data_IF_547592557601
#
_entry.id   IF_547592557601
#
_cell.length_a   1.000
_cell.length_b   1.000
_cell.length_c   1.000
_cell.angle_alpha   90.00
_cell.angle_beta   90.00
_cell.angle_gamma   90.00
#
_symmetry.space_group_name_H-M   'P 1'
#
loop_
_entity.id
_entity.type
_entity.pdbx_description
1 polymer ?
#
# COMPACT_ATOMS: atom_id res chain seq x y z
N UNK A 1 17.34 -18.73 12.18
CA UNK A 1 16.44 -19.02 10.87
C UNK A 1 16.84 -20.91 10.62
N UNK A 2 15.47 -21.41 10.62
CA UNK A 2 15.98 -22.65 9.92
C UNK A 2 16.60 -22.96 8.98
N UNK A 3 17.22 -24.01 8.26
CA UNK A 3 17.19 -23.74 7.06
C UNK A 3 16.97 -23.91 5.59
N UNK A 4 17.14 -23.14 4.93
CA UNK A 4 16.04 -23.23 3.24
C UNK A 4 17.23 -23.13 2.18
N UNK A 5 16.91 -23.60 0.91
CA UNK A 5 17.10 -23.23 -0.45
C UNK A 5 16.98 -21.78 -0.89
N UNK A 6 17.65 -21.44 -1.27
CA UNK A 6 17.61 -19.97 -2.06
C UNK A 6 17.81 -20.00 -3.33
N UNK A 7 16.81 -19.74 -4.07
CA UNK A 7 16.89 -19.33 -5.49
C UNK A 7 16.79 -18.71 -5.99
N UNK A 8 17.62 -17.46 -7.08
CA UNK A 8 17.88 -16.31 -7.82
C UNK A 8 17.08 -16.47 -9.30
N UNK A 9 15.99 -16.68 -9.78
CA UNK A 9 15.54 -16.46 -11.05
C UNK A 9 16.09 -15.80 -11.56
N UNK A 10 15.98 -15.54 -13.19
CA UNK A 10 16.43 -14.12 -13.70
C UNK A 10 15.29 -13.62 -14.44
N UNK A 11 13.65 -14.37 -14.41
CA UNK A 11 12.96 -13.97 -14.87
C UNK A 11 11.33 -14.40 -14.07
N UNK A 12 10.72 -13.40 -14.05
CA UNK A 12 9.17 -13.64 -13.62
C UNK A 12 8.63 -14.72 -13.57
N UNK A 13 8.73 -15.81 -15.15
CA UNK A 13 8.24 -17.31 -15.54
C UNK A 13 9.31 -17.74 -15.04
N UNK A 14 10.12 -17.90 -14.50
CA UNK A 14 11.42 -18.55 -13.64
C UNK A 14 10.92 -18.87 -11.98
N UNK A 15 10.58 -17.79 -11.62
CA UNK A 15 10.38 -17.39 -10.14
C UNK A 15 8.93 -18.62 -10.07
N UNK A 16 8.19 -17.98 -10.79
CA UNK A 16 6.77 -18.84 -11.15
C UNK A 16 6.21 -19.89 -10.81
N UNK A 17 7.45 -20.64 -11.90
CA UNK A 17 7.54 -21.82 -11.94
C UNK A 17 8.13 -22.84 -10.77
N UNK A 18 9.19 -21.54 -10.23
CA UNK A 18 9.86 -22.57 -8.72
C UNK A 18 8.53 -22.19 -7.86
N UNK A 19 7.87 -21.30 -7.81
CA UNK A 19 7.03 -21.07 -6.34
C UNK A 19 5.63 -22.22 -6.76
N UNK A 20 5.03 -22.71 -8.22
CA UNK A 20 4.80 -23.63 -8.31
C UNK A 20 5.17 -25.49 -8.02
N UNK A 21 6.40 -25.27 -8.49
CA UNK A 21 7.05 -26.86 -8.49
C UNK A 21 7.20 -26.61 -6.20
N UNK A 22 7.26 -25.86 -5.87
CA UNK A 22 7.25 -25.94 -4.52
C UNK A 22 6.54 -25.18 -3.28
N UNK A 23 5.56 -26.25 -3.05
CA UNK A 23 4.00 -25.98 -2.27
C UNK A 23 4.21 -24.69 -1.06
N UNK A 24 5.43 -25.11 0.18
CA UNK A 24 5.59 -23.94 1.04
C UNK A 24 6.77 -22.66 0.66
N UNK A 25 7.17 -22.73 -1.09
CA UNK A 25 8.11 -21.63 -1.40
C UNK A 25 7.44 -20.35 -1.07
N UNK A 26 8.25 -19.12 -0.61
CA UNK A 26 7.71 -18.19 -0.65
C UNK A 26 9.10 -16.64 -1.43
N UNK A 27 8.18 -15.91 -1.52
CA UNK A 27 8.61 -14.78 -2.69
C UNK A 27 9.29 -13.64 -1.52
N UNK A 28 10.83 -13.47 -1.42
CA UNK A 28 11.56 -12.64 -1.11
C UNK A 28 12.02 -11.26 -2.00
N UNK A 29 11.61 -10.22 -1.73
CA UNK A 29 12.03 -9.04 -2.24
C UNK A 29 12.60 -8.32 -1.19
N UNK A 30 12.31 -7.23 -0.65
CA UNK A 30 12.96 -6.14 0.51
C UNK A 30 13.52 -7.57 1.79
N UNK A 31 12.63 -8.25 1.91
CA UNK A 31 12.88 -9.39 2.90
C UNK A 31 12.06 -8.36 4.40
N UNK A 32 11.70 -7.08 4.26
CA UNK A 32 11.79 -6.60 5.68
C UNK A 32 10.28 -7.21 6.68
N UNK A 33 9.75 -7.72 5.86
CA UNK A 33 8.57 -8.88 7.01
C UNK A 33 9.30 -10.22 7.02
N UNK A 34 9.30 -10.32 5.96
CA UNK A 34 9.43 -12.21 5.82
C UNK A 34 11.16 -12.53 6.50
N UNK A 35 12.35 -11.64 6.40
CA UNK A 35 13.45 -12.00 7.56
C UNK A 35 12.86 -11.91 8.53
N UNK A 36 12.35 -10.92 9.27
CA UNK A 36 12.00 -10.94 10.68
C UNK A 36 11.43 -11.93 11.50
N UNK A 37 10.53 -12.52 10.52
CA UNK A 37 9.32 -13.58 10.64
C UNK A 37 9.98 -14.55 10.85
N UNK A 38 10.94 -15.00 9.89
CA UNK A 38 12.25 -16.17 9.47
C UNK A 38 12.86 -16.58 11.09
N UNK A 39 13.59 -15.42 11.48
CA UNK A 39 14.88 -14.57 12.59
C UNK A 39 13.95 -15.20 13.64
N UNK A 40 12.64 -14.91 13.98
CA UNK A 40 11.89 -15.29 15.23
C UNK A 40 11.27 -16.39 15.06
N UNK A 41 11.75 -17.41 14.16
CA UNK A 41 11.05 -18.91 13.78
C UNK A 41 9.55 -18.81 13.86
N UNK A 42 9.10 -18.10 13.29
CA UNK A 42 7.53 -17.95 12.72
C UNK A 42 6.97 -18.10 11.51
N UNK A 43 7.92 -18.25 10.74
CA UNK A 43 8.15 -18.84 9.44
C UNK A 43 9.04 -19.94 9.01
N UNK A 44 9.21 -20.40 8.47
CA UNK A 44 10.42 -22.00 8.38
C UNK A 44 10.13 -22.56 6.50
N UNK A 45 9.95 -21.22 5.36
CA UNK A 45 9.66 -21.69 4.06
C UNK A 45 11.17 -22.49 3.74
N UNK A 46 10.85 -24.07 3.19
CA UNK A 46 11.52 -24.36 2.42
C UNK A 46 12.62 -23.77 1.66
N UNK A 47 11.80 -23.05 1.10
CA UNK A 47 12.24 -22.37 -0.53
C UNK A 47 12.44 -21.19 -0.19
N UNK A 48 13.46 -20.13 -0.88
CA UNK A 48 12.93 -18.76 -0.96
C UNK A 48 13.54 -18.17 -2.14
N UNK A 49 12.37 -17.54 -3.15
CA UNK A 49 12.58 -16.51 -4.50
C UNK A 49 12.42 -15.30 -4.27
N UNK A 50 13.91 -15.26 -4.67
CA UNK A 50 14.11 -13.83 -4.52
C UNK A 50 13.98 -13.10 -5.99
N UNK A 51 13.04 -11.68 -5.49
CA UNK A 51 12.88 -11.33 -7.35
C UNK A 51 13.43 -10.09 -7.36
N UNK A 52 14.34 -9.53 -6.36
CA UNK A 52 15.61 -8.77 -6.96
C UNK A 52 16.28 -8.40 -7.59
N UNK A 53 16.78 -9.34 -8.32
CA UNK A 53 17.57 -9.77 -9.63
C UNK A 53 16.73 -9.59 -10.80
N UNK A 54 15.42 -9.75 -11.01
CA UNK A 54 14.86 -9.75 -12.04
C UNK A 54 14.38 -8.35 -12.82
N UNK A 55 15.26 -8.34 -14.17
CA UNK A 55 15.18 -6.87 -14.59
C UNK A 55 14.14 -6.55 -14.67
N UNK A 56 13.85 -5.13 -14.42
CA UNK A 56 12.30 -4.11 -15.03
C UNK A 56 11.72 -4.33 -13.98
N UNK A 57 11.51 -5.31 -12.76
CA UNK A 57 10.63 -5.19 -11.38
C UNK A 57 10.50 -3.92 -10.66
N UNK A 58 11.95 -3.25 -11.17
CA UNK A 58 11.92 -1.98 -10.31
C UNK A 58 11.81 -0.38 -11.17
N UNK A 59 11.11 -0.90 -12.42
CA UNK A 59 11.53 0.48 -13.11
C UNK A 59 10.19 1.51 -12.54
N UNK A 60 10.22 2.52 -12.74
CA UNK A 60 9.64 3.45 -12.46
C UNK A 60 9.22 4.32 -13.58
N UNK A 61 7.88 4.66 -14.14
CA UNK A 61 7.77 5.32 -15.94
C UNK A 61 6.39 5.59 -16.11
N UNK A 62 6.50 6.57 -16.66
CA UNK A 62 5.15 7.24 -16.93
C UNK A 62 4.52 6.08 -18.53
N UNK A 63 3.66 5.62 -18.12
CA UNK A 63 2.77 4.56 -18.90
C UNK A 63 1.46 5.13 -19.73
N UNK A 64 1.62 6.79 -21.07
CA UNK A 64 0.93 7.35 -21.45
C UNK A 64 -0.32 8.16 -20.35
N UNK A 65 -1.28 7.85 -19.81
CA UNK A 65 -2.09 8.89 -18.15
C UNK A 65 -1.33 7.99 -17.28
N UNK A 66 -0.89 6.88 -16.95
CA UNK A 66 -0.77 6.27 -15.30
C UNK A 66 0.70 6.08 -15.37
N UNK A 67 1.27 6.20 -13.91
CA UNK A 67 2.35 6.01 -13.62
C UNK A 67 2.09 5.04 -13.32
N UNK A 68 3.77 4.18 -13.82
CA UNK A 68 3.66 2.47 -13.85
C UNK A 68 5.25 2.43 -12.53
N UNK A 69 4.54 1.47 -11.36
CA UNK A 69 5.52 0.99 -10.78
C UNK A 69 5.69 -0.11 -10.28
N UNK A 70 7.13 -1.02 -11.02
CA UNK A 70 7.74 -1.86 -10.54
C UNK A 70 7.69 -2.79 -9.11
N UNK A 71 7.11 -3.94 -9.04
CA UNK A 71 7.04 -4.50 -7.83
C UNK A 71 8.19 -4.38 -6.98
N UNK A 72 9.44 -4.51 -7.31
CA UNK A 72 10.30 -4.31 -6.45
C UNK A 72 11.34 -3.07 -6.09
N UNK A 73 10.75 -1.98 -6.73
CA UNK A 73 10.90 -0.57 -6.38
C UNK A 73 10.86 -0.24 -4.85
N UNK A 74 11.48 0.02 -4.58
CA UNK A 74 11.77 0.35 -2.83
C UNK A 74 11.39 1.86 -2.48
N UNK A 75 10.62 1.71 -1.25
CA UNK A 75 10.23 2.75 -0.54
C UNK A 75 10.77 3.67 -1.17
N UNK A 76 12.31 4.16 -0.72
CA UNK A 76 13.22 4.77 -1.43
C UNK A 76 13.43 5.63 -2.73
N UNK A 77 13.20 4.82 -3.88
CA UNK A 77 13.08 4.85 -5.14
C UNK A 77 11.66 5.38 -5.04
N UNK A 78 10.55 5.29 -4.76
CA UNK A 78 9.37 5.70 -4.91
C UNK A 78 9.31 7.10 -4.39
N UNK A 79 9.94 7.25 -3.07
CA UNK A 79 9.85 8.72 -2.68
C UNK A 79 10.85 9.78 -3.02
N UNK A 80 11.92 9.17 -3.39
CA UNK A 80 12.94 10.31 -4.53
C UNK A 80 12.81 10.06 -6.19
N UNK A 81 12.27 9.44 -6.05
CA UNK A 81 11.72 9.53 -8.00
C UNK A 81 11.27 11.04 -8.39
N UNK A 82 11.74 11.38 -9.24
CA UNK A 82 11.46 12.90 -9.38
C UNK A 82 10.18 12.85 -10.56
N UNK A 83 9.91 11.16 -11.48
CA UNK A 83 8.32 10.81 -11.77
C UNK A 83 7.49 10.64 -11.13
N UNK A 84 7.98 10.46 -10.36
CA UNK A 84 6.22 9.92 -9.15
C UNK A 84 6.06 11.44 -8.29
N UNK A 85 7.26 12.12 -7.90
CA UNK A 85 6.67 13.38 -6.84
C UNK A 85 5.92 14.19 -8.33
N UNK A 86 6.32 14.20 -9.73
CA UNK A 86 5.64 15.07 -10.70
C UNK A 86 4.14 14.53 -10.69
N UNK A 87 3.96 13.05 -11.35
CA UNK A 87 3.19 13.25 -11.61
C UNK A 87 1.99 12.71 -10.51
N UNK A 88 2.45 12.41 -9.12
CA UNK A 88 1.68 11.88 -7.76
C UNK A 88 2.27 12.38 -6.69
N UNK A 89 2.57 13.72 -6.19
CA UNK A 89 3.37 14.05 -5.18
C UNK A 89 2.75 13.40 -3.76
N UNK A 90 1.73 13.10 -3.37
CA UNK A 90 1.46 12.17 -2.46
C UNK A 90 1.63 10.88 -2.37
N UNK A 91 1.80 10.32 -3.29
CA UNK A 91 2.30 8.73 -3.47
C UNK A 91 4.09 8.95 -3.01
N UNK A 92 4.62 9.76 -3.67
CA UNK A 92 6.37 10.27 -3.35
C UNK A 92 6.40 10.61 -1.49
N UNK A 93 5.41 11.39 -1.18
CA UNK A 93 5.23 11.75 0.23
C UNK A 93 4.77 10.20 1.15
N UNK A 94 4.06 9.98 1.05
CA UNK A 94 3.64 8.20 1.44
C UNK A 94 5.14 7.57 1.69
N UNK A 95 4.95 7.26 0.89
CA UNK A 95 6.39 6.52 0.48
C UNK A 95 7.47 6.62 1.57
N UNK A 96 7.66 8.08 1.37
CA UNK A 96 8.58 8.82 2.32
C UNK A 96 8.43 8.51 3.59
N UNK A 97 7.13 8.25 3.95
CA UNK A 97 6.87 8.15 5.49
C UNK A 97 6.63 6.77 6.19
N UNK A 98 7.00 5.85 5.40
CA UNK A 98 7.01 4.53 5.68
C UNK A 98 8.58 4.53 6.30
N UNK A 99 8.13 3.51 7.81
CA UNK A 99 9.41 3.41 8.56
C UNK A 99 10.16 4.40 9.07
N UNK A 100 11.73 3.85 8.64
CA UNK A 100 12.85 4.52 9.00
C UNK A 100 13.86 3.93 7.77
N UNK A 101 14.54 5.29 7.30
CA UNK A 101 15.93 4.90 6.37
C UNK A 101 16.13 3.57 5.74
N UNK A 102 16.38 2.44 6.99
CA UNK A 102 16.76 1.22 6.54
C UNK A 102 15.75 0.31 6.27
N UNK A 103 14.21 0.42 6.66
CA UNK A 103 13.37 0.16 5.64
C UNK A 103 13.03 0.49 4.61
N UNK A 104 12.97 1.83 4.10
CA UNK A 104 12.56 2.42 3.20
C UNK A 104 13.80 1.81 1.90
N UNK A 105 15.02 1.67 2.05
CA UNK A 105 16.02 1.19 1.45
C UNK A 105 15.86 -0.16 0.90
N UNK A 106 14.72 -0.43 1.71
CA UNK A 106 14.53 -2.44 1.38
C UNK A 106 13.37 -2.64 0.80
N UNK A 107 12.46 -2.24 1.61
CA UNK A 107 11.10 -2.67 1.66
C UNK A 107 10.67 -1.85 0.55
N UNK A 108 9.47 -3.06 -0.53
CA UNK A 108 9.60 -2.90 -1.97
C UNK A 108 7.70 -2.46 -1.78
N UNK A 109 7.48 -1.97 -2.69
CA UNK A 109 5.94 -1.40 -2.97
C UNK A 109 5.49 -2.71 -3.30
N UNK A 110 5.47 -3.55 -3.94
CA UNK A 110 4.79 -5.18 -4.27
C UNK A 110 5.26 -5.98 -2.92
N UNK A 111 6.19 -6.26 -2.20
CA UNK A 111 6.37 -6.73 -0.94
C UNK A 111 5.13 -6.27 0.23
N UNK A 112 4.96 -4.71 0.91
CA UNK A 112 4.25 -4.43 0.93
C UNK A 112 2.62 -4.84 0.72
N UNK A 113 2.18 -4.44 -0.74
CA UNK A 113 0.98 -4.98 -1.28
C UNK A 113 0.93 -6.57 -0.81
N UNK A 114 1.86 -7.28 -0.98
CA UNK A 114 1.37 -8.18 -1.25
C UNK A 114 1.44 -9.37 0.19
N UNK A 115 2.26 -8.01 1.52
CA UNK A 115 1.58 -8.82 2.74
C UNK A 115 0.57 -8.37 3.32
N UNK A 116 -0.07 -6.95 2.69
CA UNK A 116 -1.46 -6.61 3.29
C UNK A 116 -1.53 -6.25 4.80
N UNK A 117 -0.27 -5.92 5.47
CA UNK A 117 -0.56 -5.46 6.55
C UNK A 117 -1.61 -4.73 6.81
N UNK A 118 -2.13 -4.56 7.56
CA UNK A 118 -3.43 -3.49 7.91
C UNK A 118 -2.83 -1.64 8.22
N UNK A 119 -1.86 -1.98 8.61
CA UNK A 119 -1.33 -0.46 9.37
C UNK A 119 -0.10 -0.18 8.16
N UNK A 120 -0.27 -1.13 7.29
CA UNK A 120 1.05 -0.68 5.84
C UNK A 120 0.28 0.84 4.79
N UNK A 121 1.04 1.75 4.88
CA UNK A 121 0.52 3.05 4.11
C UNK A 121 0.01 2.74 2.21
N UNK A 122 0.66 1.87 1.55
CA UNK A 122 0.37 2.05 0.20
C UNK A 122 -0.96 1.50 -0.16
N UNK A 123 -1.84 0.44 0.46
CA UNK A 123 -3.29 0.28 0.46
C UNK A 123 -3.63 1.21 0.22
N UNK A 124 -3.77 2.18 1.22
CA UNK A 124 -4.56 3.51 1.20
C UNK A 124 -4.87 4.71 -0.19
N UNK A 125 -3.38 4.41 -0.76
CA UNK A 125 -2.97 4.93 -2.05
C UNK A 125 -3.89 4.50 -3.26
N UNK A 126 -3.58 2.90 -3.18
CA UNK A 126 -3.72 1.97 -4.45
C UNK A 126 -5.22 1.88 -3.97
N UNK A 127 -6.06 1.49 -3.57
CA UNK A 127 -7.43 2.25 -3.26
C UNK A 127 -8.12 3.38 -3.53
N UNK A 128 -7.55 4.29 -2.62
CA UNK A 128 -7.78 5.81 -3.30
C UNK A 128 -7.83 6.49 -4.53
N UNK A 129 -6.35 5.68 -5.54
CA UNK A 129 -6.10 6.15 -6.87
C UNK A 129 -7.03 5.14 -7.50
N UNK A 130 -7.07 4.23 -7.30
CA UNK A 130 -7.96 3.14 -8.09
C UNK A 130 -6.85 2.81 -9.03
N UNK A 131 -5.86 2.22 -8.35
CA UNK A 131 -5.04 1.63 -9.30
C UNK A 131 -4.92 0.43 -10.03
N UNK A 132 -4.20 -0.09 -10.15
CA UNK A 132 -4.61 -1.39 -11.16
C UNK A 132 -2.88 -2.61 -10.37
N UNK A 133 -3.26 -3.14 -9.90
CA UNK A 133 -2.66 -4.57 -9.54
C UNK A 133 -2.12 -4.96 -10.53
N UNK A 134 -0.90 -5.44 -11.21
CA UNK A 134 -0.27 -5.90 -12.36
C UNK A 134 0.23 -7.48 -11.81
N UNK A 135 -0.07 -8.54 -11.63
CA UNK A 135 0.72 -10.11 -11.63
C UNK A 135 1.11 -10.48 -12.50
N UNK A 136 1.60 -11.87 -13.02
CA UNK A 136 2.40 -12.25 -13.68
C UNK A 136 1.34 -13.29 -14.87
N UNK A 137 -0.29 -13.13 -14.28
CA UNK A 137 -1.38 -14.00 -14.75
C UNK A 137 -2.39 -12.75 -14.87
N UNK A 138 -2.41 -11.87 -14.82
CA UNK A 138 -3.57 -11.07 -14.43
C UNK A 138 -3.06 -9.96 -13.78
N UNK A 139 -4.74 -8.72 -13.89
CA UNK A 139 -4.61 -7.00 -13.55
C UNK A 139 -5.87 -7.43 -12.37
N UNK A 140 -5.68 -6.87 -11.42
CA UNK A 140 -6.61 -6.79 -10.24
C UNK A 140 -7.05 -5.71 -9.92
N UNK A 141 -8.56 -5.21 -9.44
CA UNK A 141 -8.49 -4.14 -9.16
C UNK A 141 -8.35 -4.07 -7.77
N UNK A 142 -8.34 -2.86 -6.56
CA UNK A 142 -7.77 -2.71 -5.47
C UNK A 142 -8.94 -3.58 -4.55
N UNK A 143 -10.07 -3.30 -4.93
CA UNK A 143 -11.39 -4.04 -4.16
C UNK A 143 -11.11 -5.53 -4.46
N UNK A 144 -10.84 -5.80 -5.40
CA UNK A 144 -10.68 -7.34 -5.69
C UNK A 144 -9.47 -7.73 -5.21
N UNK A 145 -8.22 -7.07 -5.32
CA UNK A 145 -7.25 -7.75 -4.55
C UNK A 145 -7.08 -7.73 -2.81
N UNK A 146 -7.52 -6.42 -2.29
CA UNK A 146 -7.50 -6.66 -0.64
C UNK A 146 -8.35 -7.42 -0.19
N UNK A 147 -8.46 -8.77 0.45
CA UNK A 147 -9.25 -9.87 0.83
C UNK A 147 -9.58 -9.73 2.70
N UNK A 148 -9.06 -8.99 3.10
CA UNK A 148 -8.77 -9.12 4.64
C UNK A 148 -7.53 -9.34 4.95
N UNK A 149 -7.42 -9.19 6.67
CA UNK A 149 -6.35 -9.07 7.11
C UNK A 149 -5.06 -10.14 6.67
N UNK A 150 -4.26 -9.44 6.39
CA UNK A 150 -3.09 -10.45 5.96
C UNK A 150 -3.24 -11.29 4.51
N UNK A 151 -3.86 -11.21 3.83
CA UNK A 151 -5.00 -11.72 3.04
C UNK A 151 -5.08 -10.92 1.62
N UNK A 152 -4.75 -11.58 0.35
CA UNK A 152 -5.07 -11.07 -0.89
C UNK A 152 -5.67 -12.13 -1.70
N UNK A 153 -5.84 -11.66 -2.90
CA UNK A 153 -6.51 -12.44 -4.11
C UNK A 153 -5.08 -13.37 -4.92
N UNK A 154 -4.21 -13.14 -4.44
CA UNK A 154 -2.85 -13.58 -5.32
C UNK A 154 -2.68 -15.41 -5.07
N UNK A 155 -2.76 -16.28 -6.25
CA UNK A 155 -3.16 -17.35 -6.38
C UNK A 155 -1.30 -18.04 -5.35
N UNK A 156 -0.57 -19.25 -5.53
CA UNK A 156 0.60 -19.44 -4.32
C UNK A 156 1.48 -19.16 -5.46
N UNK A 157 1.90 -19.11 -7.01
CA UNK A 157 2.92 -19.10 -7.84
C UNK A 157 2.38 -17.94 -8.77
N UNK A 158 1.11 -16.93 -8.15
CA UNK A 158 1.40 -15.45 -8.49
C UNK A 158 2.40 -14.23 -8.11
N UNK A 159 2.51 -13.38 -8.78
CA UNK A 159 3.51 -12.48 -8.50
C UNK A 159 3.60 -11.20 -8.68
N UNK A 160 3.21 -10.24 -8.05
CA UNK A 160 3.17 -9.07 -8.48
C UNK A 160 4.30 -8.60 -9.62
N UNK A 161 4.05 -7.94 -10.41
CA UNK A 161 4.83 -7.60 -11.32
C UNK A 161 5.18 -5.77 -11.63
N UNK A 162 4.10 -5.47 -10.96
CA UNK A 162 4.20 -3.40 -11.79
C UNK A 162 2.43 -3.20 -10.49
N UNK A 163 2.22 -1.93 -10.30
CA UNK A 163 1.01 -1.00 -10.00
C UNK A 163 0.84 0.32 -10.67
N UNK A 164 -0.14 -0.13 -11.00
CA UNK A 164 -0.67 1.20 -12.61
C UNK A 164 -1.40 2.35 -12.18
N UNK A 165 -1.32 3.47 -11.58
CA UNK A 165 -1.29 4.39 -10.71
C UNK A 165 -1.95 5.76 -11.48
N UNK A 166 -3.74 5.50 -12.16
CA UNK A 166 -3.82 6.68 -12.86
C UNK A 166 -3.37 8.41 -12.00
N UNK A 167 -3.53 9.00 -12.79
CA UNK A 167 -3.37 10.11 -11.95
C UNK A 167 -4.50 10.65 -11.67
N UNK A 168 -4.33 11.80 -10.60
CA UNK A 168 -5.88 12.43 -9.91
C UNK A 168 -5.05 13.61 -10.26
N UNK A 169 -6.41 14.52 -10.24
CA UNK A 169 -6.40 15.74 -10.33
C UNK A 169 -5.74 16.40 -8.75
N UNK A 170 -6.04 16.19 -7.64
CA UNK A 170 -5.97 16.66 -6.37
C UNK A 170 -5.63 15.19 -5.48
N UNK A 171 -4.51 15.10 -4.86
CA UNK A 171 -4.51 13.76 -3.97
C UNK A 171 -3.92 14.49 -2.28
N UNK A 172 -3.92 14.26 -1.80
CA UNK A 172 -2.87 13.92 -0.68
C UNK A 172 -3.29 12.55 0.59
N UNK A 173 -2.11 12.44 1.19
CA UNK A 173 -1.68 11.57 2.24
C UNK A 173 -1.65 12.11 3.80
N UNK A 174 -2.22 11.36 4.45
CA UNK A 174 -2.18 12.42 6.13
C UNK A 174 -1.93 11.27 6.87
N UNK A 175 -1.02 10.88 7.73
CA UNK A 175 -0.66 9.86 8.60
C UNK A 175 -0.43 10.46 10.14
N UNK A 176 -1.41 9.70 10.90
CA UNK A 176 -1.50 9.79 12.32
C UNK A 176 -0.40 8.56 12.88
N UNK A 177 0.92 8.56 13.35
CA UNK A 177 1.84 7.74 13.07
C UNK A 177 1.95 7.24 15.02
N UNK A 178 1.88 5.83 15.22
CA UNK A 178 2.56 5.64 16.29
C UNK A 178 4.12 5.77 16.37
N UNK A 179 4.52 6.46 17.29
CA UNK A 179 5.82 7.49 17.74
C UNK A 179 7.06 5.80 17.95
N UNK A 180 6.54 4.66 18.18
CA UNK A 180 7.28 3.63 18.70
C UNK A 180 7.59 2.95 16.52
N UNK A 181 6.75 2.46 16.41
CA UNK A 181 6.99 1.77 15.05
C UNK A 181 7.15 2.54 13.86
N UNK A 182 6.58 3.99 13.74
CA UNK A 182 6.22 4.58 12.89
C UNK A 182 5.35 4.49 11.61
N UNK A 183 4.45 2.78 11.76
CA UNK A 183 2.89 2.72 11.43
C UNK A 183 2.07 3.78 11.19
N UNK A 184 0.84 3.36 10.57
CA UNK A 184 -0.22 4.30 10.88
C UNK A 184 -0.83 3.66 11.75
N UNK A 185 -1.28 4.75 12.63
CA UNK A 185 -2.52 3.94 13.67
C UNK A 185 -3.31 4.50 12.80
N UNK A 186 -3.48 5.73 12.21
CA UNK A 186 -4.58 5.79 11.10
C UNK A 186 -3.86 6.73 10.29
N UNK A 187 -3.81 6.12 8.87
CA UNK A 187 -3.93 6.96 7.69
C UNK A 187 -4.70 7.21 6.70
N UNK A 188 -5.23 8.55 6.16
CA UNK A 188 -6.41 8.56 5.22
C UNK A 188 -5.34 9.04 4.41
N UNK A 189 -5.59 8.96 2.70
CA UNK A 189 -5.49 8.88 1.39
C UNK A 189 -6.66 9.82 0.58
N UNK A 190 -7.13 11.02 0.07
CA UNK A 190 -7.99 11.68 -0.64
C UNK A 190 -7.37 11.54 -2.09
N UNK A 191 -8.26 11.14 -2.77
CA UNK A 191 -8.12 11.21 -4.15
C UNK A 191 -9.21 11.83 -4.82
N UNK A 192 -9.03 13.22 -5.44
CA UNK A 192 -9.98 13.47 -6.52
C UNK A 192 -9.57 13.16 -7.74
N UNK A 193 -10.16 12.38 -8.59
CA UNK A 193 -10.18 11.72 -9.88
C UNK A 193 -10.71 12.87 -11.04
N UNK A 194 -10.35 12.50 -12.44
CA UNK A 194 -11.71 12.53 -13.06
C UNK A 194 -13.10 12.65 -12.94
N UNK A 195 -13.02 10.96 -12.67
CA UNK A 195 -14.51 10.59 -12.52
C UNK A 195 -15.29 10.65 -11.53
N UNK A 196 -14.21 10.24 -10.31
CA UNK A 196 -14.87 10.48 -9.01
C UNK A 196 -14.01 11.08 -7.59
N UNK A 197 -14.25 10.79 -6.39
CA UNK A 197 -13.47 11.27 -5.40
C UNK A 197 -13.55 10.39 -4.86
N UNK A 198 -12.04 9.69 -4.58
CA UNK A 198 -12.27 8.33 -3.08
C UNK A 198 -11.44 9.02 -1.53
N UNK A 199 -11.56 8.25 -0.75
CA UNK A 199 -11.42 8.69 0.66
C UNK A 199 -11.19 7.15 1.50
N UNK A 200 -9.97 7.06 1.00
CA UNK A 200 -9.05 5.71 1.75
C UNK A 200 -8.80 5.70 3.14
N UNK A 201 -8.92 4.80 4.12
CA UNK A 201 -8.40 4.52 5.45
C UNK A 201 -7.78 3.46 5.63
N UNK A 202 -5.92 3.31 6.42
CA UNK A 202 -5.44 2.42 6.55
C UNK A 202 -5.13 2.61 8.25
N UNK A 203 -4.86 1.28 8.62
CA UNK A 203 -4.21 1.73 9.74
C UNK A 203 -5.46 1.09 11.41
N UNK A 204 -6.56 1.80 10.34
CA UNK A 204 -7.49 1.36 11.86
C UNK A 204 -8.69 0.18 11.55
N UNK A 205 -8.51 -0.23 10.23
CA UNK A 205 -9.71 -1.08 9.90
C UNK A 205 -9.52 -2.43 10.55
N UNK A 206 -10.24 -3.29 10.87
CA UNK A 206 -10.41 -5.02 11.84
C UNK A 206 -10.02 -5.63 10.13
N UNK A 207 -10.55 -5.20 9.32
CA UNK A 207 -10.20 -6.06 7.96
C UNK A 207 -9.66 -5.42 6.94
N UNK A 208 -8.57 -4.72 7.39
CA UNK A 208 -7.65 -3.53 6.80
C UNK A 208 -7.88 -2.40 6.17
N UNK A 209 -7.58 -1.87 4.70
CA UNK A 209 -7.90 -0.81 4.03
C UNK A 209 -9.23 -0.69 3.55
N UNK A 210 -10.15 0.57 3.71
CA UNK A 210 -11.34 0.90 3.09
C UNK A 210 -11.88 2.16 3.05
N UNK A 211 -12.97 2.48 2.69
CA UNK A 211 -13.44 3.82 1.82
C UNK A 211 -14.65 4.45 2.59
N UNK A 212 -14.13 5.70 2.64
CA UNK A 212 -15.29 6.43 3.54
C UNK A 212 -16.71 6.84 2.29
N UNK A 213 -17.40 5.99 2.37
CA UNK A 213 -18.36 6.43 0.98
C UNK A 213 -19.04 7.59 1.53
N UNK A 214 -19.75 7.79 2.49
CA UNK A 214 -20.31 9.43 3.32
C UNK A 214 -19.15 10.38 2.50
N UNK A 215 -18.08 10.17 2.85
CA UNK A 215 -17.11 11.30 2.53
C UNK A 215 -16.81 11.58 1.51
N UNK A 216 -16.80 10.58 0.41
CA UNK A 216 -17.18 10.44 -1.01
C UNK A 216 -17.87 11.15 -1.44
N UNK A 217 -19.44 11.00 -0.94
CA UNK A 217 -20.38 12.05 -1.72
C UNK A 217 -20.74 12.84 -0.95
N UNK A 218 -19.80 13.49 0.29
CA UNK A 218 -20.33 14.79 0.49
C UNK A 218 -19.26 15.49 -0.03
N UNK A 219 -17.90 14.91 -0.80
CA UNK A 219 -16.61 15.89 -1.24
C UNK A 219 -16.87 15.76 -3.34
N UNK A 220 -17.54 14.82 -3.67
CA UNK A 220 -18.41 14.96 -5.11
C UNK A 220 -18.95 16.19 -5.64
N UNK A 221 -19.94 16.23 -4.21
CA UNK A 221 -21.01 18.05 -4.49
C UNK A 221 -19.66 18.95 -4.71
N UNK A 222 -18.83 18.98 -3.40
CA UNK A 222 -18.12 20.02 -3.46
C UNK A 222 -16.83 19.56 -3.22
N UNK A 223 -15.28 19.59 -3.74
CA UNK A 223 -14.22 19.13 -2.85
C UNK A 223 -13.26 20.32 -2.22
N UNK A 224 -14.21 20.58 -0.74
CA UNK A 224 -13.85 21.21 0.60
C UNK A 224 -13.68 20.40 1.75
N UNK A 225 -12.64 20.40 2.50
CA UNK A 225 -13.15 20.19 4.03
C UNK A 225 -14.01 20.86 4.42
N UNK A 226 -14.47 21.90 4.35
CA UNK A 226 -16.12 22.06 5.01
C UNK A 226 -17.23 21.37 4.94
N UNK A 227 -17.19 20.75 3.47
CA UNK A 227 -18.15 19.43 3.70
C UNK A 227 -18.56 18.08 4.44
N UNK A 228 -16.79 18.48 4.89
CA UNK A 228 -16.87 17.08 5.72
C UNK A 228 -16.55 17.92 7.47
N UNK A 229 -17.46 18.67 7.61
CA UNK A 229 -17.74 19.22 9.03
C UNK A 229 -18.99 18.56 9.51
N UNK A 230 -19.06 18.15 10.63
CA UNK A 230 -20.28 17.21 11.11
C UNK A 230 -20.25 15.94 11.02
N UNK A 231 -19.42 15.29 9.85
CA UNK A 231 -19.44 13.79 9.64
C UNK A 231 -18.51 13.54 10.47
N UNK A 232 -19.17 11.95 11.18
CA UNK A 232 -18.32 10.90 11.68
C UNK A 232 -18.32 9.81 11.27
N UNK A 233 -17.16 8.63 11.94
CA UNK A 233 -17.16 7.47 11.55
C UNK A 233 -17.58 6.59 12.90
N UNK A 234 -18.49 5.15 12.01
CA UNK A 234 -18.35 4.60 13.41
C UNK A 234 -17.57 3.77 13.70
N UNK A 235 -17.16 3.63 15.29
CA UNK A 235 -15.79 2.77 15.58
C UNK A 235 -16.40 1.60 15.45
N UNK A 236 -17.78 0.65 14.61
CA UNK A 236 -17.59 -0.07 14.44
C UNK A 236 -16.98 -0.44 13.15
N UNK A 237 -16.13 -2.23 13.39
CA UNK A 237 -14.91 -2.64 12.48
C UNK A 237 -13.80 -2.23 12.63
N UNK A 238 -13.79 -1.55 13.30
CA UNK A 238 -12.42 -0.53 13.80
C UNK A 238 -11.55 -1.35 14.84
N UNK A 239 -10.52 -1.40 14.39
CA UNK A 239 -9.37 -1.69 15.51
C UNK A 239 -9.18 -0.92 17.01
N UNK A 240 -9.37 -2.17 18.29
CA UNK A 240 -8.91 -1.37 19.61
C UNK A 240 -8.11 -2.19 20.34
N UNK A 241 -6.83 -1.89 20.73
CA UNK A 241 -5.96 -1.84 21.10
C UNK A 241 -4.86 -1.57 22.16
N UNK A 242 -3.66 -1.25 22.61
CA UNK A 242 -3.19 -0.55 23.40
C UNK A 242 -2.63 0.24 23.04
N UNK A 243 -2.67 1.11 21.87
CA UNK A 243 -2.41 2.31 21.02
C UNK A 243 -3.39 2.58 20.66
N UNK A 244 -5.09 2.67 20.69
CA UNK A 244 -6.01 3.69 20.48
C UNK A 244 -6.99 2.45 20.72
N UNK A 245 -8.22 3.41 21.18
CA UNK A 245 -10.09 2.52 21.36
C UNK A 245 -10.15 2.79 19.84
N UNK A 246 -11.59 2.19 19.06
CA UNK A 246 -12.14 2.39 18.04
C UNK A 246 -12.52 3.33 18.06
N UNK A 247 -12.95 4.08 18.97
CA UNK A 247 -13.64 5.25 19.36
C UNK A 247 -12.82 6.21 18.64
N UNK A 248 -11.35 6.35 19.79
CA UNK A 248 -10.24 6.71 19.39
C UNK A 248 -10.04 7.31 17.67
N UNK A 249 -9.70 5.80 17.06
CA UNK A 249 -9.70 5.58 15.74
C UNK A 249 -10.36 6.13 14.90
N UNK A 250 -12.07 5.90 15.19
CA UNK A 250 -12.83 6.91 14.52
C UNK A 250 -12.97 8.35 14.40
N UNK A 251 -12.82 8.89 15.68
CA UNK A 251 -12.12 10.53 15.35
C UNK A 251 -11.26 10.70 14.92
N UNK A 252 -9.99 10.02 14.47
CA UNK A 252 -9.13 10.70 14.30
C UNK A 252 -9.25 10.53 12.66
N UNK A 253 -10.20 9.17 12.07
CA UNK A 253 -9.90 9.08 10.48
C UNK A 253 -10.90 10.16 10.17
N UNK A 254 -11.84 11.50 10.79
CA UNK A 254 -12.78 12.09 10.86
C UNK A 254 -12.18 13.47 10.74
N UNK A 255 -10.94 13.60 11.57
CA UNK A 255 -10.06 14.64 11.70
C UNK A 255 -8.53 14.38 10.53
N UNK A 256 -7.95 13.25 10.13
CA UNK A 256 -7.41 13.50 8.91
C UNK A 256 -7.98 13.26 7.66
N UNK A 257 -9.52 13.18 7.42
CA UNK A 257 -9.66 13.08 5.83
C UNK A 257 -9.96 14.86 5.73
N UNK A 258 -10.55 15.69 6.74
CA UNK A 258 -10.30 16.72 6.56
C UNK A 258 -9.01 17.32 6.23
N UNK A 259 -8.03 17.18 7.01
CA UNK A 259 -6.48 17.49 6.82
C UNK A 259 -5.98 17.17 5.54
N UNK A 260 -6.21 15.86 5.44
CA UNK A 260 -5.80 15.37 3.59
C UNK A 260 -6.62 16.07 2.57
N UNK A 261 -7.83 16.86 2.66
CA UNK A 261 -8.31 17.37 1.69
C UNK A 261 -8.24 18.97 1.79
N UNK A 262 -7.94 19.51 2.87
CA UNK A 262 -6.43 20.50 3.08
C UNK A 262 -5.20 20.43 2.57
N UNK A 263 -4.46 19.83 2.64
CA UNK A 263 -3.62 19.32 1.60
C UNK A 263 -3.74 19.30 0.34
N UNK A 264 -4.29 18.54 0.11
CA UNK A 264 -4.95 18.20 -1.29
C UNK A 264 -5.30 19.53 -2.32
N UNK A 265 -5.80 20.16 -1.38
CA UNK A 265 -6.45 21.84 -1.90
C UNK A 265 -5.08 22.97 -1.68
N UNK A 266 -4.11 22.62 -0.91
CA UNK A 266 -3.52 24.18 -0.51
C UNK A 266 -2.43 23.71 -1.60
N UNK A 267 -1.94 23.05 -2.38
CA UNK A 267 -0.58 23.13 -3.22
C UNK A 267 -1.34 23.14 -4.82
N UNK A 268 -1.90 24.53 -5.01
CA UNK A 268 -2.35 25.28 -6.24
C UNK A 268 -1.51 26.21 -6.62
#
# INVERSE_FOLDING_TARGET
MYEFKYHRPGTVRQAANLLAKNEDAKVIAGGHTLVPVMKQRLASPPHLVDLSHIEGLNEIEMKGRSLSIGATATHFEVANSAIVGEAIPALAELAGMIGDPAVRHRGTIGGSLANNDPTADYPAAVMALGATIVTNKRRLKPEEFFQGLFTTALEPDEIITKVLFPLAKKAAYVKFRNQASRYALVGVFVAKRPSDVRVAVTGAGSNGVFRLEAFEEALKKRFSHKVLDGLTVSPEGLNSDIHGSAEYRAHLIAVLARRAVEAATAKE
#
